data_IF_170729926505
#
_entry.id   IF_170729926505
#
_cell.length_a   1.000
_cell.length_b   1.000
_cell.length_c   1.000
_cell.angle_alpha   90.00
_cell.angle_beta   90.00
_cell.angle_gamma   90.00
#
_symmetry.space_group_name_H-M   'P 1'
#
loop_
_entity.id
_entity.type
_entity.pdbx_description
1 polymer ?
#
# COMPACT_ATOMS: atom_id res chain seq x y z
N UNK A 1 43.15 22.50 -57.31
CA UNK A 1 42.86 22.72 -55.73
C UNK A 1 41.68 22.75 -55.17
N UNK A 2 41.50 21.14 -54.30
CA UNK A 2 39.86 21.18 -54.12
C UNK A 2 40.11 20.72 -52.41
N UNK A 3 39.39 21.32 -51.59
CA UNK A 3 39.50 21.36 -50.10
C UNK A 3 38.21 20.31 -49.99
N UNK A 4 38.30 19.32 -49.53
CA UNK A 4 37.21 18.46 -49.05
C UNK A 4 37.24 18.41 -47.57
N UNK A 5 35.70 19.25 -46.91
CA UNK A 5 35.78 19.76 -45.89
C UNK A 5 35.18 18.58 -45.21
N UNK A 6 35.28 17.61 -44.51
CA UNK A 6 34.82 16.68 -43.90
C UNK A 6 33.76 17.15 -42.67
N UNK A 7 32.66 17.05 -42.75
CA UNK A 7 31.32 17.35 -41.69
C UNK A 7 31.07 16.26 -40.60
N UNK A 8 31.51 15.83 -39.77
CA UNK A 8 31.01 14.87 -38.64
C UNK A 8 30.37 15.31 -38.29
N UNK A 9 29.32 14.26 -38.23
CA UNK A 9 27.42 14.65 -37.86
C UNK A 9 27.82 13.72 -36.53
N UNK A 10 28.28 14.30 -35.51
CA UNK A 10 27.66 13.98 -34.23
C UNK A 10 26.43 13.45 -33.52
N UNK A 11 26.14 12.01 -33.41
CA UNK A 11 24.37 11.65 -33.00
C UNK A 11 24.42 11.78 -31.62
N UNK A 12 23.25 12.66 -31.95
CA UNK A 12 22.86 13.00 -29.83
C UNK A 12 22.42 12.12 -29.53
N UNK A 13 22.61 11.10 -28.91
CA UNK A 13 21.97 10.33 -27.90
C UNK A 13 21.13 10.59 -27.19
N UNK A 14 19.64 10.88 -27.15
CA UNK A 14 18.97 11.63 -26.43
C UNK A 14 18.57 10.24 -25.18
N UNK A 15 19.21 10.61 -24.20
CA UNK A 15 19.33 9.22 -22.92
C UNK A 15 17.89 10.07 -22.44
N UNK A 16 16.81 8.62 -22.57
CA UNK A 16 15.52 8.84 -22.19
C UNK A 16 15.74 8.95 -20.27
N UNK A 17 16.06 9.50 -19.64
CA UNK A 17 15.94 9.66 -17.78
C UNK A 17 14.65 8.87 -18.00
N UNK A 18 14.01 7.68 -17.69
CA UNK A 18 13.47 7.13 -16.93
C UNK A 18 13.16 7.93 -15.67
N UNK A 19 12.31 8.70 -15.11
CA UNK A 19 11.76 9.59 -14.23
C UNK A 19 11.44 8.49 -12.45
N UNK A 20 11.26 8.76 -12.17
CA UNK A 20 10.25 8.40 -10.64
C UNK A 20 8.91 8.30 -10.72
N UNK A 21 8.77 7.53 -10.42
CA UNK A 21 7.21 7.23 -10.95
C UNK A 21 6.40 7.04 -9.09
N UNK A 22 5.07 8.02 -9.36
CA UNK A 22 4.49 8.38 -8.13
C UNK A 22 2.93 7.70 -8.25
N UNK A 23 2.41 6.99 -7.15
CA UNK A 23 1.10 6.51 -7.60
C UNK A 23 0.58 6.56 -6.19
N UNK A 24 -0.87 7.62 -6.65
CA UNK A 24 -1.78 7.79 -5.47
C UNK A 24 -3.16 7.16 -5.44
N UNK A 25 -3.62 7.22 -3.97
CA UNK A 25 -4.53 5.85 -4.11
C UNK A 25 -5.33 6.91 -3.12
N UNK A 26 -6.40 7.34 -3.36
CA UNK A 26 -6.95 8.66 -3.63
C UNK A 26 -8.46 7.51 -1.94
N UNK A 27 -8.53 8.50 -0.90
CA UNK A 27 -10.30 8.65 -0.80
C UNK A 27 -10.91 9.43 -0.87
N UNK A 28 -12.53 9.20 -0.74
CA UNK A 28 -13.34 10.20 -1.15
C UNK A 28 -14.44 10.08 0.32
N UNK A 29 -13.81 11.16 1.38
CA UNK A 29 -14.45 11.47 2.60
C UNK A 29 -16.33 11.84 2.55
N UNK A 30 -16.90 12.16 1.41
CA UNK A 30 -18.10 12.63 1.43
C UNK A 30 -18.60 10.97 1.52
N UNK A 31 -18.30 9.67 0.60
CA UNK A 31 -18.87 8.71 0.53
C UNK A 31 -18.08 7.94 1.83
N UNK A 32 -17.07 8.22 2.23
CA UNK A 32 -16.55 6.63 3.39
C UNK A 32 -16.65 7.26 4.54
N UNK A 33 -16.41 8.75 4.54
CA UNK A 33 -15.71 9.27 5.89
C UNK A 33 -14.13 9.32 6.29
N UNK A 34 -13.50 8.95 5.22
CA UNK A 34 -12.22 8.73 5.07
C UNK A 34 -11.27 9.94 3.77
N UNK A 35 -10.90 10.90 4.52
CA UNK A 35 -10.51 11.79 3.18
C UNK A 35 -8.89 11.75 3.33
N UNK A 36 -8.64 11.69 2.01
CA UNK A 36 -7.26 11.94 1.64
C UNK A 36 -6.84 10.99 0.71
N UNK A 37 -4.86 10.97 0.78
CA UNK A 37 -4.76 9.85 0.17
C UNK A 37 -3.06 9.01 1.04
N UNK A 38 -2.87 7.84 0.02
CA UNK A 38 -1.50 7.09 0.61
C UNK A 38 -0.69 7.65 -0.81
N UNK A 39 0.56 7.91 -0.85
CA UNK A 39 0.90 8.28 -2.06
C UNK A 39 2.31 7.09 -1.94
N UNK A 40 2.49 6.17 -3.13
CA UNK A 40 3.39 5.32 -3.33
C UNK A 40 4.52 6.26 -4.43
N UNK A 41 5.78 6.41 -3.38
CA UNK A 41 6.69 7.17 -4.82
C UNK A 41 8.21 6.50 -4.84
N UNK A 42 8.11 5.84 -5.86
CA UNK A 42 9.38 5.11 -6.41
C UNK A 42 10.45 5.70 -6.92
N UNK A 43 11.96 5.25 -5.99
CA UNK A 43 13.10 6.00 -6.41
C UNK A 43 13.16 5.59 -8.01
N UNK A 44 14.31 6.38 -8.91
CA UNK A 44 14.98 6.05 -10.49
C UNK A 44 15.03 4.63 -10.49
N UNK A 45 15.07 4.28 -11.46
CA UNK A 45 14.86 2.76 -11.67
C UNK A 45 16.43 2.04 -11.66
N UNK A 46 17.44 2.40 -11.19
CA UNK A 46 18.29 1.55 -10.56
C UNK A 46 18.21 1.58 -9.18
N UNK A 47 17.21 2.06 -8.33
CA UNK A 47 16.95 1.91 -6.88
C UNK A 47 15.67 0.46 -6.68
N UNK A 48 16.07 -0.13 -5.52
CA UNK A 48 15.04 -0.91 -5.13
C UNK A 48 14.06 -0.61 -4.25
N UNK A 49 13.90 0.89 -3.88
CA UNK A 49 13.11 1.70 -2.56
C UNK A 49 11.86 2.60 -3.41
N UNK A 50 11.13 2.24 -2.08
CA UNK A 50 10.06 3.15 -2.56
C UNK A 50 9.67 3.78 -1.11
N UNK A 51 9.30 5.21 -1.32
CA UNK A 51 8.19 5.73 0.30
C UNK A 51 7.20 5.95 -0.20
N UNK A 52 6.42 5.32 0.97
CA UNK A 52 4.93 5.53 1.04
C UNK A 52 4.59 6.41 2.28
N UNK A 53 3.60 7.56 1.54
CA UNK A 53 3.15 8.12 2.31
C UNK A 53 1.83 8.68 2.53
N UNK A 54 1.04 8.61 3.90
CA UNK A 54 -0.40 8.78 3.92
C UNK A 54 -0.58 10.11 4.74
N UNK A 55 -1.69 10.64 3.92
CA UNK A 55 -2.00 11.99 4.72
C UNK A 55 -3.65 11.47 4.42
N UNK A 56 -4.30 11.30 6.07
CA UNK A 56 -5.56 10.96 5.80
C UNK A 56 -6.62 11.42 7.08
N UNK A 57 -7.61 11.63 6.84
CA UNK A 57 -8.61 12.28 7.71
C UNK A 57 -9.74 11.08 8.27
N UNK A 58 -10.05 10.90 9.28
CA UNK A 58 -10.96 9.92 9.56
C UNK A 58 -12.01 10.91 10.62
N UNK A 59 -11.75 11.57 11.02
CA UNK A 59 -12.71 12.89 11.65
C UNK A 59 -14.09 12.60 11.33
N UNK A 60 -14.67 12.51 9.89
CA UNK A 60 -16.04 12.12 9.69
C UNK A 60 -16.30 10.55 9.35
N UNK A 61 -15.73 9.86 10.31
CA UNK A 61 -15.82 8.43 10.05
C UNK A 61 -17.57 8.10 10.90
N UNK A 62 -18.13 7.18 10.49
CA UNK A 62 -19.87 7.04 11.08
C UNK A 62 -19.09 5.77 12.54
N UNK A 63 -18.69 6.15 13.77
CA UNK A 63 -18.34 5.20 14.00
C UNK A 63 -19.58 4.50 14.68
N UNK A 64 -20.85 4.74 14.92
CA UNK A 64 -22.25 4.35 15.06
C UNK A 64 -22.30 2.97 13.96
N UNK A 65 -22.34 3.34 12.99
CA UNK A 65 -22.13 2.65 11.55
C UNK A 65 -21.33 1.55 11.63
N UNK A 66 -20.10 1.95 11.58
CA UNK A 66 -18.98 1.21 12.15
C UNK A 66 -19.26 -0.19 13.33
N UNK A 67 -19.58 0.21 14.54
CA UNK A 67 -19.95 -0.36 15.24
C UNK A 67 -21.30 -1.84 15.02
N UNK A 68 -22.16 -1.17 14.09
CA UNK A 68 -23.21 -1.90 13.68
C UNK A 68 -22.67 -2.77 12.69
N UNK A 69 -22.00 -2.73 12.19
CA UNK A 69 -20.96 -3.70 11.45
C UNK A 69 -20.46 -4.68 11.50
N UNK A 70 -19.45 -3.75 12.61
CA UNK A 70 -18.48 -4.95 13.43
C UNK A 70 -18.92 -5.20 14.96
N UNK A 71 -19.53 -6.17 15.08
CA UNK A 71 -20.10 -6.30 16.66
C UNK A 71 -18.97 -6.13 17.50
N UNK A 72 -17.46 -6.31 17.21
CA UNK A 72 -16.38 -6.56 17.91
C UNK A 72 -15.72 -4.78 18.34
N UNK A 73 -16.20 -4.04 17.11
CA UNK A 73 -16.23 -2.46 17.17
C UNK A 73 -16.79 -1.82 18.45
N UNK A 74 -16.43 -2.11 19.73
CA UNK A 74 -17.34 -1.63 20.74
C UNK A 74 -16.72 -0.28 21.34
N UNK A 75 -15.55 0.22 21.18
CA UNK A 75 -14.69 1.40 21.29
C UNK A 75 -14.86 2.17 20.85
N UNK A 76 -14.10 3.74 20.79
CA UNK A 76 -13.51 4.71 19.78
C UNK A 76 -12.29 3.86 19.03
N UNK A 77 -12.43 4.27 18.18
CA UNK A 77 -11.30 3.48 17.21
C UNK A 77 -9.97 4.66 17.34
N UNK A 78 -8.86 4.32 17.85
CA UNK A 78 -7.78 5.03 17.91
C UNK A 78 -6.45 4.45 16.89
N UNK A 79 -6.63 3.75 16.14
CA UNK A 79 -5.52 3.05 15.02
C UNK A 79 -6.35 2.28 14.17
N UNK A 80 -5.91 2.36 13.16
CA UNK A 80 -6.24 1.72 11.60
C UNK A 80 -5.25 0.50 11.55
N UNK A 81 -5.44 -0.39 10.94
CA UNK A 81 -4.59 -2.29 10.38
C UNK A 81 -4.95 -0.93 8.65
N UNK A 82 -3.70 -1.03 7.67
CA UNK A 82 -3.85 -0.89 6.38
C UNK A 82 -2.87 -2.19 5.46
N UNK A 83 -3.76 -2.54 4.30
CA UNK A 83 -2.79 -3.57 3.83
C UNK A 83 -3.18 -3.11 2.26
N UNK A 84 -2.66 -3.83 1.09
CA UNK A 84 -2.87 -4.16 -0.07
C UNK A 84 -3.59 -5.25 -0.14
N UNK A 85 -4.77 -5.30 -1.04
CA UNK A 85 -5.83 -6.72 -1.61
C UNK A 85 -5.57 -6.91 -2.84
N UNK A 86 -5.68 -7.84 -3.52
CA UNK A 86 -5.03 -8.51 -4.66
C UNK A 86 -6.38 -7.93 -5.52
N UNK A 87 -7.40 -7.29 -5.16
CA UNK A 87 -8.38 -6.85 -6.66
C UNK A 87 -9.33 -5.36 -5.31
N UNK A 88 -9.80 -4.85 -7.15
CA UNK A 88 -10.52 -3.84 -6.62
C UNK A 88 -12.00 -3.98 -7.54
N UNK A 89 -13.01 -4.22 -6.95
CA UNK A 89 -14.42 -4.36 -7.87
C UNK A 89 -15.15 -2.96 -7.98
N UNK A 90 -15.10 -2.17 -7.43
CA UNK A 90 -15.44 -0.60 -7.36
C UNK A 90 -14.89 0.20 -8.34
N UNK A 91 -15.78 1.09 -9.27
CA UNK A 91 -15.93 2.13 -10.52
C UNK A 91 -15.12 3.44 -9.56
N UNK A 92 -15.45 3.28 -8.01
CA UNK A 92 -14.97 4.63 -7.45
C UNK A 92 -13.99 4.41 -6.96
N UNK A 93 -13.09 5.49 -6.47
CA UNK A 93 -11.15 5.47 -5.74
C UNK A 93 -11.89 5.05 -4.60
N UNK A 94 -12.80 4.89 -3.29
CA UNK A 94 -12.77 4.46 -2.16
C UNK A 94 -14.35 3.61 -2.16
N UNK A 95 -14.38 2.93 -1.02
CA UNK A 95 -15.83 2.15 -0.77
C UNK A 95 -15.63 1.82 0.79
N UNK A 96 -17.00 1.55 1.91
CA UNK A 96 -16.83 1.17 3.27
C UNK A 96 -17.41 -0.19 3.78
N UNK A 97 -17.53 -0.45 4.55
CA UNK A 97 -17.92 -1.79 4.74
C UNK A 97 -17.91 -2.70 4.07
N UNK A 98 -19.13 -3.61 3.42
CA UNK A 98 -18.92 -4.80 3.05
C UNK A 98 -18.59 -4.78 1.51
N UNK A 99 -18.67 -2.98 0.90
CA UNK A 99 -17.90 -2.90 -0.15
C UNK A 99 -16.44 -2.99 0.04
N UNK A 100 -15.54 -3.09 1.19
CA UNK A 100 -14.23 -3.86 0.97
C UNK A 100 -13.98 -5.13 1.40
N UNK A 101 -15.39 -5.57 1.86
CA UNK A 101 -14.89 -7.01 2.25
C UNK A 101 -14.48 -8.25 1.10
N UNK A 102 -13.77 -9.10 1.58
CA UNK A 102 -13.10 -10.14 1.05
C UNK A 102 -13.80 -10.57 -0.56
N UNK A 103 -14.92 -10.40 -0.27
CA UNK A 103 -15.17 -11.12 -1.72
C UNK A 103 -14.90 -10.36 -3.01
N UNK A 104 -14.86 -8.74 -2.51
CA UNK A 104 -14.94 -7.79 -3.19
C UNK A 104 -12.99 -7.27 -3.36
N UNK A 105 -13.14 -7.27 -2.45
CA UNK A 105 -11.10 -6.86 -2.15
C UNK A 105 -10.01 -7.94 -2.09
N UNK A 106 -10.86 -9.15 -2.15
CA UNK A 106 -9.91 -10.56 -1.98
C UNK A 106 -8.66 -10.47 -0.41
N UNK A 107 -7.71 -11.49 -0.58
CA UNK A 107 -7.04 -11.68 0.55
C UNK A 107 -5.77 -10.33 0.66
N UNK A 108 -4.68 -10.56 1.25
CA UNK A 108 -3.71 -9.65 1.62
C UNK A 108 -2.73 -10.17 -0.03
N UNK A 109 -2.28 -9.03 -0.75
CA UNK A 109 -1.15 -9.09 -1.99
C UNK A 109 0.31 -9.84 -1.49
N UNK A 110 0.38 -10.97 -1.94
CA UNK A 110 1.36 -11.69 -1.28
C UNK A 110 1.94 -12.90 -2.68
N UNK A 111 2.22 -12.18 -3.49
CA UNK A 111 3.46 -12.71 -4.94
C UNK A 111 4.78 -13.45 -4.53
N UNK A 112 5.21 -13.33 -3.29
CA UNK A 112 6.32 -13.74 -2.90
C UNK A 112 6.30 -15.06 -1.68
N UNK A 113 4.85 -15.56 -1.45
CA UNK A 113 4.43 -16.43 -0.92
C UNK A 113 5.31 -16.68 0.34
N UNK A 114 5.33 -14.69 1.17
CA UNK A 114 5.35 -14.87 2.48
C UNK A 114 4.20 -15.70 3.55
N UNK A 115 3.03 -15.90 3.08
CA UNK A 115 2.73 -17.12 3.99
C UNK A 115 2.08 -16.07 5.26
N UNK A 116 1.71 -15.32 5.65
CA UNK A 116 0.62 -14.78 6.37
C UNK A 116 -1.00 -15.28 6.69
N UNK A 117 -1.40 -15.23 8.06
CA UNK A 117 -2.94 -15.60 7.65
C UNK A 117 -4.02 -15.02 6.63
N UNK A 118 -3.40 -14.03 6.27
CA UNK A 118 -4.37 -13.10 5.47
C UNK A 118 -3.82 -13.28 3.94
N UNK A 119 -2.80 -13.71 3.59
CA UNK A 119 -2.50 -14.14 2.10
C UNK A 119 -3.72 -14.50 0.87
N UNK A 120 -3.39 -14.33 0.12
CA UNK A 120 -3.50 -14.95 -1.21
C UNK A 120 -3.63 -16.49 -1.03
N UNK A 121 -2.23 -16.73 -0.81
CA UNK A 121 -1.74 -17.98 -1.07
C UNK A 121 -2.31 -18.85 0.51
N UNK A 122 -2.91 -18.60 1.65
CA UNK A 122 -3.38 -18.82 2.63
C UNK A 122 -3.85 -20.54 2.74
N UNK A 123 -4.48 -21.50 1.60
CA UNK A 123 -4.89 -22.32 1.64
C UNK A 123 -3.81 -23.36 0.65
N UNK A 124 -2.71 -22.84 -0.01
CA UNK A 124 -1.61 -23.26 -0.54
C UNK A 124 -0.77 -24.18 0.26
N UNK A 125 -1.12 -25.78 0.57
CA UNK A 125 -0.07 -26.53 1.00
C UNK A 125 1.66 -25.99 1.19
N UNK A 126 1.85 -25.16 0.61
CA UNK A 126 3.58 -24.53 1.05
C UNK A 126 3.21 -23.66 1.76
N UNK A 127 2.01 -22.96 2.21
CA UNK A 127 1.93 -21.91 3.34
C UNK A 127 1.66 -22.37 4.54
N UNK A 128 1.29 -23.58 4.79
CA UNK A 128 0.83 -24.61 6.05
C UNK A 128 1.86 -24.67 7.35
N UNK A 129 2.95 -24.26 6.86
CA UNK A 129 4.22 -24.18 8.03
C UNK A 129 4.29 -22.86 8.27
N UNK A 130 4.89 -21.97 6.94
CA UNK A 130 4.77 -20.45 7.09
C UNK A 130 3.78 -19.65 8.02
N UNK A 131 2.55 -20.08 7.98
CA UNK A 131 1.12 -19.37 8.61
C UNK A 131 1.61 -19.13 9.83
N UNK A 132 2.31 -20.10 10.80
CA UNK A 132 2.28 -21.10 11.94
C UNK A 132 3.88 -20.02 12.68
N UNK A 133 4.49 -19.68 11.54
CA UNK A 133 5.72 -18.93 11.92
C UNK A 133 5.47 -17.34 11.27
N UNK A 134 4.82 -16.85 11.12
CA UNK A 134 4.57 -15.72 10.36
C UNK A 134 4.57 -14.40 11.15
N UNK A 135 5.57 -13.73 11.05
CA UNK A 135 5.45 -12.48 12.02
C UNK A 135 6.18 -10.98 11.85
N UNK A 136 5.26 -10.57 11.04
CA UNK A 136 5.67 -9.46 10.29
C UNK A 136 5.74 -8.82 11.05
N UNK A 137 6.53 -7.71 11.42
CA UNK A 137 6.79 -6.53 12.29
C UNK A 137 8.01 -5.86 10.93
N UNK A 138 8.45 -4.78 11.74
CA UNK A 138 9.40 -3.66 11.32
C UNK A 138 10.96 -4.08 11.56
N UNK A 139 11.16 -5.07 12.42
CA UNK A 139 12.82 -5.64 12.77
C UNK A 139 12.31 -6.38 11.44
N UNK A 140 11.72 -7.54 11.84
CA UNK A 140 11.83 -8.62 10.37
C UNK A 140 11.35 -8.13 9.16
N UNK A 141 11.18 -7.52 8.83
CA UNK A 141 11.05 -6.59 7.34
C UNK A 141 11.92 -5.69 7.43
N UNK A 142 12.84 -5.33 8.14
CA UNK A 142 14.42 -4.82 8.04
C UNK A 142 15.05 -6.07 7.92
N UNK A 143 15.53 -6.62 8.09
CA UNK A 143 16.37 -7.71 8.23
C UNK A 143 15.99 -8.49 6.79
N UNK A 144 14.57 -9.23 6.98
CA UNK A 144 14.36 -10.03 5.34
C UNK A 144 12.89 -9.44 4.61
N UNK A 145 12.73 -8.34 4.15
CA UNK A 145 12.04 -7.94 3.02
C UNK A 145 10.94 -8.89 2.32
N UNK A 146 11.36 -10.38 2.46
CA UNK A 146 10.21 -11.47 2.35
C UNK A 146 10.03 -12.43 3.44
N UNK A 147 9.99 -11.78 4.51
CA UNK A 147 8.99 -12.37 5.77
C UNK A 147 8.10 -11.70 5.81
N UNK A 148 7.46 -10.94 5.22
CA UNK A 148 6.28 -10.27 5.16
C UNK A 148 5.30 -10.22 3.73
N UNK A 149 4.47 -10.59 3.99
CA UNK A 149 3.32 -10.06 3.09
C UNK A 149 3.74 -8.72 1.98
N UNK A 150 3.75 -8.80 0.81
CA UNK A 150 3.87 -7.67 0.07
C UNK A 150 2.66 -6.40 0.49
N UNK A 151 1.65 -7.07 0.71
CA UNK A 151 0.82 -5.99 0.93
C UNK A 151 0.25 -6.03 2.62
N UNK A 152 1.05 -6.75 3.57
CA UNK A 152 1.19 -6.54 4.66
C UNK A 152 1.59 -5.38 6.01
N UNK A 153 1.12 -3.79 5.15
CA UNK A 153 1.95 -2.43 5.60
C UNK A 153 1.82 -2.09 6.61
N UNK A 154 0.69 -2.58 7.82
CA UNK A 154 0.57 -2.44 8.62
C UNK A 154 1.93 -3.59 9.92
N UNK A 155 1.92 -4.74 9.33
CA UNK A 155 3.62 -5.26 9.60
C UNK A 155 4.39 -4.39 9.33
N UNK A 156 4.61 -4.05 8.69
CA UNK A 156 6.16 -3.82 7.98
C UNK A 156 6.38 -1.97 8.63
N UNK A 157 5.43 -0.98 8.72
CA UNK A 157 5.63 -0.13 8.81
C UNK A 157 4.93 0.53 10.37
N UNK A 158 4.01 -0.73 10.53
CA UNK A 158 3.14 0.11 12.25
C UNK A 158 1.67 0.66 11.66
N UNK A 159 0.77 0.40 12.95
CA UNK A 159 -0.79 0.58 12.47
C UNK A 159 -0.53 1.94 11.94
N UNK A 160 -1.76 2.27 11.64
CA UNK A 160 -2.40 3.98 11.58
C UNK A 160 -2.69 4.61 12.98
N UNK A 161 -1.85 5.18 13.42
CA UNK A 161 -2.28 5.72 14.57
C UNK A 161 -3.10 7.29 14.72
N UNK A 162 -3.86 7.44 15.19
CA UNK A 162 -4.73 8.77 15.14
C UNK A 162 -4.21 9.71 16.20
N UNK A 163 -4.08 10.84 15.53
CA UNK A 163 -4.05 12.01 16.29
C UNK A 163 -5.24 12.57 17.14
N UNK A 164 -4.46 13.69 17.79
CA UNK A 164 -5.97 14.05 18.14
C UNK A 164 -7.32 15.02 17.34
N UNK A 165 -6.79 15.06 16.24
CA UNK A 165 -7.72 15.44 15.13
C UNK A 165 -7.98 14.24 14.37
N UNK A 166 -8.20 13.27 14.48
CA UNK A 166 -8.17 11.98 14.24
C UNK A 166 -7.36 11.64 12.73
N UNK A 167 -6.30 12.33 12.51
CA UNK A 167 -5.61 12.43 11.21
C UNK A 167 -4.39 11.41 11.37
N UNK A 168 -3.77 11.27 10.41
CA UNK A 168 -2.70 10.45 9.97
C UNK A 168 -1.71 10.75 9.05
N UNK A 169 -0.63 11.23 9.59
CA UNK A 169 0.53 11.93 8.80
C UNK A 169 1.81 11.08 8.88
N UNK A 170 2.22 11.11 7.97
CA UNK A 170 3.91 10.12 8.34
C UNK A 170 4.29 9.42 6.68
N UNK A 171 5.26 9.52 6.74
CA UNK A 171 5.86 8.47 5.78
C UNK A 171 7.18 7.38 6.59
N UNK A 172 7.22 6.07 5.43
CA UNK A 172 7.72 5.27 5.55
C UNK A 172 8.66 4.83 4.36
#
# INVERSE_FOLDING_TARGET
MVSTKLFAAGALALASSASAQTFVYEFDGATTGVQGNIQVQYAPPASTKATVSADLDFSKVNLAELQKFEGNCSSEVTEYTWHIHVKWSSTRTSEKLAQCGLALTGNHYDPTFACGPASEHFQDPKCADKIKSYSCNPASYAKDPRACEKGDLSGKFGRFKLDGSKKVRGSG
#
